data_IF_024827980072
#
_entry.id   IF_024827980072
#
_cell.length_a   1.000
_cell.length_b   1.000
_cell.length_c   1.000
_cell.angle_alpha   90.00
_cell.angle_beta   90.00
_cell.angle_gamma   90.00
#
_symmetry.space_group_name_H-M   'P 1'
#
loop_
_entity.id
_entity.type
_entity.pdbx_description
1 polymer ?
#
# COMPACT_ATOMS: atom_id res chain seq x y z
N UNK A 1 -6.69 -2.25 5.32
CA UNK A 1 -7.52 -1.01 6.12
C UNK A 1 -7.36 -1.94 7.75
N UNK A 2 -6.84 -2.30 8.41
CA UNK A 2 -7.16 -2.93 9.65
C UNK A 2 -6.71 -1.32 10.72
N UNK A 3 -6.06 -0.70 10.35
CA UNK A 3 -5.29 0.57 11.31
C UNK A 3 -5.05 1.42 10.62
N UNK A 4 -5.52 1.25 9.55
CA UNK A 4 -5.58 2.99 8.78
C UNK A 4 -5.36 4.46 9.78
N UNK A 5 -6.65 4.06 10.43
CA UNK A 5 -6.73 5.41 11.10
C UNK A 5 -5.58 5.80 12.43
N UNK A 6 -4.63 5.19 12.19
CA UNK A 6 -3.60 5.57 13.39
C UNK A 6 -2.50 6.60 13.00
N UNK A 7 -2.62 6.23 11.05
CA UNK A 7 -2.34 7.53 10.99
C UNK A 7 -2.19 9.38 11.36
N UNK A 8 -3.88 8.76 12.25
CA UNK A 8 -4.33 10.57 12.64
C UNK A 8 -3.52 10.64 14.14
N UNK A 9 -3.16 9.36 14.76
CA UNK A 9 -2.68 9.16 16.02
C UNK A 9 -0.84 9.55 15.80
N UNK A 10 -0.56 9.32 14.64
CA UNK A 10 1.28 9.29 14.60
C UNK A 10 1.40 11.58 14.19
N UNK A 11 -0.05 11.84 13.83
CA UNK A 11 -0.26 13.08 13.08
C UNK A 11 -0.27 14.25 14.49
N UNK A 12 -0.99 13.19 15.50
CA UNK A 12 -1.36 13.82 16.70
C UNK A 12 0.03 14.25 17.50
N UNK A 13 0.92 13.02 17.48
CA UNK A 13 1.81 12.79 18.59
C UNK A 13 3.10 13.52 18.08
N UNK A 14 3.24 14.08 16.47
CA UNK A 14 4.68 13.96 15.88
C UNK A 14 5.05 13.24 15.66
N UNK A 15 5.09 12.44 15.30
CA UNK A 15 5.70 10.68 15.37
C UNK A 15 6.04 10.57 13.76
N UNK A 16 7.78 10.62 13.53
CA UNK A 16 8.13 10.87 12.29
C UNK A 16 7.97 9.25 11.35
N UNK A 17 6.85 8.42 11.67
CA UNK A 17 6.45 7.35 11.01
C UNK A 17 6.20 7.15 9.71
N UNK A 18 7.22 6.32 8.96
CA UNK A 18 7.21 6.23 7.45
C UNK A 18 6.07 5.06 7.29
N UNK A 19 5.43 4.85 6.33
CA UNK A 19 4.21 4.14 5.94
C UNK A 19 4.60 3.43 4.43
N UNK A 20 4.64 2.41 4.08
CA UNK A 20 4.62 1.94 2.59
C UNK A 20 3.66 0.94 2.42
N UNK A 21 3.03 1.55 1.71
CA UNK A 21 1.36 0.79 1.57
C UNK A 21 1.68 0.15 0.27
N UNK A 22 2.20 -1.18 -0.21
CA UNK A 22 2.19 -2.16 -1.31
C UNK A 22 1.26 -2.26 -1.77
N UNK A 23 0.43 -1.95 -2.55
CA UNK A 23 -1.11 -1.78 -3.01
C UNK A 23 -0.94 -2.88 -4.24
N UNK A 24 -1.31 -4.25 -4.33
CA UNK A 24 -2.05 -4.60 -5.90
C UNK A 24 -3.71 -5.50 -6.18
N UNK A 25 -4.42 -4.95 -4.68
CA UNK A 25 -5.91 -4.38 -4.63
C UNK A 25 -6.26 -5.97 -4.34
N UNK A 26 -5.49 -6.81 -4.14
CA UNK A 26 -6.17 -8.19 -3.65
C UNK A 26 -5.66 -9.03 -2.97
N UNK A 27 -6.28 -9.43 -1.90
CA UNK A 27 -5.47 -10.83 -0.89
C UNK A 27 -4.80 -11.66 -1.57
N UNK A 28 -3.95 -11.21 -1.73
CA UNK A 28 -2.52 -11.85 -2.51
C UNK A 28 -2.83 -13.85 -2.34
N UNK A 29 -2.04 -13.87 -0.88
CA UNK A 29 -2.29 -15.22 -0.32
C UNK A 29 -3.19 -16.05 -0.54
N UNK A 30 -4.47 -15.29 -0.37
CA UNK A 30 -5.71 -15.78 -0.08
C UNK A 30 -5.73 -16.15 -1.41
N UNK A 31 -5.59 -15.77 -2.89
CA UNK A 31 -5.39 -15.75 -4.37
C UNK A 31 -4.63 -16.79 -4.77
N UNK A 32 -3.87 -17.07 -4.06
CA UNK A 32 -2.71 -18.47 -4.53
C UNK A 32 -2.84 -19.44 -3.51
N UNK A 33 -4.00 -19.40 -2.61
CA UNK A 33 -4.63 -20.80 -2.03
C UNK A 33 -5.65 -21.32 -2.85
N UNK A 34 -6.06 -20.30 -3.31
CA UNK A 34 -7.62 -20.24 -4.18
C UNK A 34 -7.29 -20.63 -5.31
N UNK A 35 -6.33 -20.10 -6.28
CA UNK A 35 -5.80 -20.02 -7.53
C UNK A 35 -5.14 -21.84 -7.04
N UNK A 36 -4.67 -22.42 -5.93
CA UNK A 36 -3.80 -23.76 -6.49
C UNK A 36 -4.53 -24.87 -5.86
N UNK A 37 -6.13 -24.62 -5.47
CA UNK A 37 -7.26 -25.51 -4.57
C UNK A 37 -8.42 -25.63 -5.62
N UNK A 38 -8.82 -24.92 -6.48
CA UNK A 38 -9.96 -25.07 -7.35
C UNK A 38 -9.43 -24.05 -8.44
N UNK A 39 -8.18 -23.83 -8.82
CA UNK A 39 -8.32 -23.19 -10.52
C UNK A 39 -8.29 -21.80 -10.30
N UNK A 40 -7.40 -21.17 -11.24
CA UNK A 40 -6.74 -19.48 -11.75
C UNK A 40 -8.32 -18.73 -11.93
N UNK A 41 -9.10 -19.36 -12.50
CA UNK A 41 -10.38 -18.13 -12.84
C UNK A 41 -12.07 -18.86 -11.44
N UNK A 42 -11.28 -18.96 -10.50
CA UNK A 42 -12.25 -19.24 -9.57
C UNK A 42 -12.01 -18.51 -7.89
N UNK A 43 -11.30 -17.17 -8.39
CA UNK A 43 -11.14 -15.92 -6.82
C UNK A 43 -12.51 -15.54 -6.50
N UNK A 44 -12.81 -16.22 -5.04
CA UNK A 44 -13.85 -15.45 -4.36
C UNK A 44 -13.31 -14.33 -2.97
N UNK A 45 -14.23 -13.09 -3.28
CA UNK A 45 -13.63 -12.29 -1.92
C UNK A 45 -12.35 -11.87 -1.86
N UNK A 46 -11.35 -11.94 -3.09
CA UNK A 46 -10.27 -11.26 -3.07
C UNK A 46 -9.92 -9.78 -3.45
N UNK A 47 -10.80 -9.25 -4.16
CA UNK A 47 -11.24 -7.99 -4.50
C UNK A 47 -11.08 -6.92 -3.21
N UNK A 48 -9.80 -6.03 -3.17
CA UNK A 48 -9.81 -4.87 -2.51
C UNK A 48 -10.07 -3.41 -2.97
N UNK A 49 -11.08 -2.74 -2.14
CA UNK A 49 -11.28 -1.27 -2.30
C UNK A 49 -10.06 -0.57 -2.10
N UNK A 50 -9.79 0.21 -3.44
CA UNK A 50 -8.52 0.75 -3.80
C UNK A 50 -8.60 2.20 -3.46
N UNK A 51 -8.53 2.58 -2.25
CA UNK A 51 -8.70 3.59 -2.16
C UNK A 51 -7.47 4.65 -2.35
N UNK A 52 -7.19 6.18 -2.70
CA UNK A 52 -5.98 6.63 -2.74
C UNK A 52 -5.45 6.89 -1.27
N UNK A 53 -4.79 6.08 -0.76
CA UNK A 53 -4.35 6.08 0.71
C UNK A 53 -3.01 7.58 0.72
N UNK A 54 -2.60 8.03 -0.59
CA UNK A 54 -1.90 9.38 -0.51
C UNK A 54 -2.84 10.43 0.25
N UNK A 55 -4.21 10.59 -0.92
CA UNK A 55 -4.53 10.88 -0.41
C UNK A 55 -5.21 11.14 1.03
N UNK A 56 -5.62 10.49 1.64
CA UNK A 56 -5.82 9.66 3.36
C UNK A 56 -5.10 10.15 3.93
N UNK A 57 -3.69 10.15 3.93
CA UNK A 57 -2.75 10.83 4.56
C UNK A 57 -2.53 12.31 4.75
N UNK A 58 -2.83 12.14 3.27
CA UNK A 58 -2.72 14.01 3.48
C UNK A 58 -3.91 15.08 4.36
N UNK A 59 -5.25 14.05 4.14
CA UNK A 59 -6.33 14.08 4.95
C UNK A 59 -6.55 14.18 6.68
N UNK A 60 -5.10 13.56 6.61
CA UNK A 60 -4.96 13.21 7.80
C UNK A 60 -4.05 14.35 8.82
N UNK A 61 -3.18 14.95 7.79
CA UNK A 61 -2.18 15.79 7.95
C UNK A 61 -0.61 14.89 7.76
N UNK A 62 -0.31 13.94 7.60
CA UNK A 62 0.70 13.22 7.28
C UNK A 62 1.08 13.83 5.42
N UNK A 63 2.10 13.78 5.43
CA UNK A 63 2.90 13.78 3.68
C UNK A 63 2.26 12.34 3.29
N UNK A 64 2.31 12.41 1.89
CA UNK A 64 1.57 11.10 1.21
C UNK A 64 2.11 11.58 -0.33
N UNK A 65 2.68 10.50 -0.66
CA UNK A 65 2.87 10.10 -1.78
C UNK A 65 2.40 8.96 -2.63
N UNK A 66 2.58 8.97 -4.14
CA UNK A 66 1.63 7.83 -4.76
C UNK A 66 2.69 7.53 -5.82
N UNK A 67 3.30 5.93 -6.19
CA UNK A 67 4.10 5.33 -6.93
C UNK A 67 2.98 5.07 -7.98
N UNK A 68 3.35 5.06 -9.60
CA UNK A 68 2.68 3.96 -10.20
C UNK A 68 3.46 3.53 -11.15
N UNK A 69 4.92 3.62 -11.18
CA UNK A 69 6.12 3.04 -11.80
C UNK A 69 7.41 2.98 -11.20
N UNK A 70 8.46 1.99 -11.22
CA UNK A 70 9.33 1.82 -9.93
C UNK A 70 10.04 2.62 -10.02
N UNK A 71 10.58 3.60 -11.14
CA UNK A 71 11.32 4.44 -11.26
C UNK A 71 10.96 5.68 -10.33
N UNK A 72 9.77 6.27 -9.95
CA UNK A 72 9.45 6.83 -9.43
C UNK A 72 9.33 6.50 -7.76
N UNK A 73 9.64 5.62 -7.34
CA UNK A 73 9.64 4.60 -6.22
C UNK A 73 11.01 5.69 -5.45
N UNK A 74 12.04 5.63 -5.57
CA UNK A 74 13.20 6.26 -5.37
C UNK A 74 13.15 8.16 -4.66
N UNK A 75 12.31 8.61 -5.78
CA UNK A 75 12.18 9.91 -5.47
C UNK A 75 11.20 9.82 -4.51
N UNK A 76 9.84 9.23 -4.42
CA UNK A 76 8.80 9.58 -3.61
C UNK A 76 9.19 9.02 -1.89
N UNK A 77 10.51 8.00 -1.85
CA UNK A 77 10.95 7.22 -0.29
C UNK A 77 11.90 8.13 0.19
N UNK A 78 12.77 9.13 -0.65
CA UNK A 78 13.66 10.09 -0.44
C UNK A 78 12.53 10.97 0.11
N UNK A 79 11.81 11.41 -0.39
CA UNK A 79 11.06 12.85 0.16
C UNK A 79 10.11 12.20 1.38
N UNK A 80 9.56 11.17 1.26
CA UNK A 80 8.91 10.89 2.32
C UNK A 80 9.68 10.89 4.17
N UNK A 81 11.05 10.08 3.51
CA UNK A 81 12.03 9.97 4.65
C UNK A 81 12.88 11.92 4.85
N UNK A 82 12.70 12.76 4.07
CA UNK A 82 12.96 14.00 4.81
C UNK A 82 11.98 14.84 5.09
N UNK A 83 10.79 14.12 5.53
CA UNK A 83 9.56 15.34 6.05
C UNK A 83 9.93 14.79 7.50
N UNK A 84 9.82 15.62 8.36
CA UNK A 84 10.00 15.96 9.62
C UNK A 84 8.50 15.57 10.39
N UNK A 85 7.74 14.69 9.85
CA UNK A 85 6.15 14.26 10.56
C UNK A 85 6.18 12.87 9.82
N UNK A 86 5.07 12.52 10.04
CA UNK A 86 4.58 10.98 9.38
C UNK A 86 4.00 11.25 7.83
N UNK A 87 4.64 10.34 7.44
CA UNK A 87 4.37 9.84 6.10
C UNK A 87 3.65 8.77 5.43
N UNK A 88 3.15 8.87 3.89
CA UNK A 88 2.66 7.39 3.76
C UNK A 88 3.25 7.20 1.92
N UNK A 89 3.89 6.36 2.02
CA UNK A 89 4.08 6.04 0.34
C UNK A 89 3.04 4.59 0.04
N UNK A 90 1.99 5.50 -1.21
CA UNK A 90 1.50 4.35 -1.90
C UNK A 90 1.86 3.96 -3.04
N UNK A 91 3.08 2.80 -3.38
CA UNK A 91 2.88 2.00 -4.11
C UNK A 91 1.96 1.11 -4.91
N UNK A 92 1.32 1.47 -6.16
CA UNK A 92 0.88 0.78 -6.87
C UNK A 92 1.58 -0.30 -7.44
N UNK A 93 1.16 -1.64 -7.61
CA UNK A 93 1.67 -2.73 -8.27
C UNK A 93 0.94 -3.73 -9.12
N UNK A 94 1.29 -4.40 -9.93
CA UNK A 94 0.22 -5.74 -10.47
C UNK A 94 -0.89 -6.55 -9.38
N UNK A 95 -2.15 -6.53 -9.63
CA UNK A 95 -2.54 -7.77 -8.80
C UNK A 95 -1.51 -9.37 -8.94
N UNK A 96 -0.89 -9.62 -9.93
CA UNK A 96 -0.53 -11.05 -9.96
C UNK A 96 0.90 -10.27 -9.28
N UNK A 97 1.39 -9.50 -8.87
CA UNK A 97 2.66 -8.97 -8.05
C UNK A 97 1.59 -10.14 -6.38
N UNK A 98 2.25 -11.37 -6.53
CA UNK A 98 1.76 -11.87 -4.85
C UNK A 98 2.94 -12.60 -4.10
N UNK A 99 4.13 -12.16 -4.67
CA UNK A 99 5.07 -12.50 -3.89
C UNK A 99 6.72 -11.78 -4.57
N UNK A 100 7.67 -11.56 -3.43
CA UNK A 100 8.92 -10.85 -3.44
C UNK A 100 9.87 -11.72 -4.99
N UNK A 101 8.99 -12.99 -5.06
CA UNK A 101 9.74 -13.83 -6.10
C UNK A 101 8.86 -14.10 -7.52
N UNK A 102 8.09 -13.06 -7.88
CA UNK A 102 7.56 -12.90 -9.37
C UNK A 102 6.39 -13.65 -8.93
N UNK A 103 5.37 -13.57 -10.39
CA UNK A 103 3.86 -14.25 -10.47
C UNK A 103 3.88 -15.56 -10.36
N UNK A 104 2.90 -15.98 -9.77
CA UNK A 104 2.40 -17.20 -9.86
C UNK A 104 2.28 -17.82 -11.30
#
# INVERSE_FOLDING_TARGET
LMTGQELATAVLEDLPVKVVVVDNGVYGTILMHQTRRIGRDRGHGIALSRPDFALLARAYGAAGFTVERTEDFAEAFRAAMAHDGPALVHVKTDPRDISAYGPL
#
